data_IF_699723827889
#
_entry.id   IF_699723827889
#
_cell.length_a   1.000
_cell.length_b   1.000
_cell.length_c   1.000
_cell.angle_alpha   90.00
_cell.angle_beta   90.00
_cell.angle_gamma   90.00
#
_symmetry.space_group_name_H-M   'P 1'
#
loop_
_entity.id
_entity.type
_entity.pdbx_description
1 polymer ?
#
# COMPACT_ATOMS: atom_id res chain seq x y z
N UNK A 1 -7.67 9.42 8.74
CA UNK A 1 -8.61 9.42 8.22
C UNK A 1 -8.74 7.80 8.19
N UNK A 2 -10.16 6.96 8.62
CA UNK A 2 -10.06 5.60 8.06
C UNK A 2 -10.12 5.25 7.01
N UNK A 3 -10.42 5.94 6.11
CA UNK A 3 -10.69 5.66 4.18
C UNK A 3 -9.91 4.31 3.83
N UNK A 4 -8.01 4.36 4.32
CA UNK A 4 -7.77 4.01 3.46
C UNK A 4 -7.95 2.34 3.85
N UNK A 5 -8.01 2.52 5.55
CA UNK A 5 -8.03 0.53 5.76
C UNK A 5 -9.51 0.12 5.69
N UNK A 6 -10.93 0.68 5.12
CA UNK A 6 -12.04 0.57 5.00
C UNK A 6 -11.72 0.03 3.46
N UNK A 7 -10.94 1.16 2.25
CA UNK A 7 -10.86 0.52 0.72
C UNK A 7 -9.80 -0.71 1.28
N UNK A 8 -9.07 -0.66 2.04
CA UNK A 8 -8.24 -2.18 2.03
C UNK A 8 -9.33 -3.59 2.45
N UNK A 9 -9.98 -3.04 3.75
CA UNK A 9 -10.62 -4.52 3.99
C UNK A 9 -11.98 -4.48 2.58
N UNK A 10 -12.36 -3.65 1.85
CA UNK A 10 -13.41 -4.25 0.94
C UNK A 10 -12.63 -4.86 0.04
N UNK A 11 -11.66 -4.58 -0.43
CA UNK A 11 -10.71 -5.48 -1.75
C UNK A 11 -10.07 -6.91 -1.01
N UNK A 12 -10.02 -6.91 0.72
CA UNK A 12 -9.47 -8.05 0.55
C UNK A 12 -10.91 -9.12 0.66
N UNK A 13 -11.48 -8.61 1.14
CA UNK A 13 -12.88 -9.44 0.77
C UNK A 13 -13.73 -9.52 -0.60
N UNK A 14 -13.56 -8.43 -1.51
CA UNK A 14 -13.53 -9.05 -2.89
C UNK A 14 -12.93 -9.89 -3.33
N UNK A 15 -11.38 -9.94 -3.38
CA UNK A 15 -10.64 -10.67 -4.18
C UNK A 15 -11.11 -11.83 -2.96
N UNK A 16 -11.18 -12.39 -1.57
CA UNK A 16 -11.54 -13.73 -0.99
C UNK A 16 -12.92 -13.86 -1.86
N UNK A 17 -13.91 -13.50 -2.10
CA UNK A 17 -15.27 -13.50 -2.38
C UNK A 17 -15.13 -14.52 -3.96
N UNK A 18 -13.90 -13.88 -4.91
CA UNK A 18 -13.49 -14.88 -6.20
C UNK A 18 -13.50 -16.13 -5.96
N UNK A 19 -12.62 -16.70 -4.84
CA UNK A 19 -12.53 -18.41 -4.81
C UNK A 19 -13.31 -18.65 -3.97
N UNK A 20 -14.48 -17.81 -3.12
CA UNK A 20 -15.46 -18.18 -2.66
C UNK A 20 -15.19 -19.64 -0.83
N UNK A 21 -14.66 -20.58 -1.01
CA UNK A 21 -14.30 -21.31 -0.19
C UNK A 21 -12.78 -22.05 -0.50
N UNK A 22 -11.16 -22.05 0.92
CA UNK A 22 -10.31 -22.14 0.40
C UNK A 22 -9.92 -23.41 1.10
N UNK A 23 -9.19 -24.49 0.62
CA UNK A 23 -9.00 -25.71 0.57
C UNK A 23 -7.98 -25.66 1.92
N UNK A 24 -7.27 -24.82 2.27
CA UNK A 24 -6.36 -24.78 3.47
C UNK A 24 -6.30 -22.98 3.94
N UNK A 25 -6.10 -22.87 5.38
CA UNK A 25 -5.54 -21.25 5.97
C UNK A 25 -4.32 -20.53 4.79
N UNK A 26 -3.12 -21.71 4.53
CA UNK A 26 -2.44 -21.51 3.97
C UNK A 26 -2.54 -20.71 2.33
N UNK A 27 -3.73 -21.31 1.67
CA UNK A 27 -3.55 -20.83 0.46
C UNK A 27 -4.79 -19.39 0.48
N UNK A 28 -5.30 -19.28 2.15
CA UNK A 28 -5.79 -17.64 2.16
C UNK A 28 -5.05 -16.47 2.43
N UNK A 29 -4.16 -16.90 3.57
CA UNK A 29 -3.37 -16.06 3.64
C UNK A 29 -1.91 -16.24 1.91
N UNK A 30 -2.02 -16.67 1.74
CA UNK A 30 -0.81 -16.46 0.53
C UNK A 30 -1.87 -15.73 -0.86
N UNK A 31 -3.31 -15.95 -0.87
CA UNK A 31 -3.56 -15.00 -2.07
C UNK A 31 -4.15 -13.52 -1.09
N UNK A 32 -3.95 -13.07 0.43
CA UNK A 32 -3.84 -11.79 0.77
C UNK A 32 -2.34 -11.73 1.15
N UNK A 33 -1.74 -12.03 1.47
CA UNK A 33 -0.13 -12.03 1.26
C UNK A 33 0.35 -11.09 0.08
N UNK A 34 -0.01 -12.06 -1.15
CA UNK A 34 0.30 -11.03 -2.22
C UNK A 34 -0.20 -10.32 -2.81
N UNK A 35 -1.57 -9.94 -2.58
CA UNK A 35 -2.27 -8.68 -2.29
C UNK A 35 -1.85 -7.53 -1.61
N UNK A 36 -1.14 -7.89 -0.65
CA UNK A 36 -0.78 -6.89 0.21
C UNK A 36 0.86 -6.21 -0.28
N UNK A 37 1.10 -7.13 -1.01
CA UNK A 37 2.77 -6.85 -1.51
C UNK A 37 2.50 -5.89 -2.52
N UNK A 38 1.20 -6.18 -3.41
CA UNK A 38 1.14 -5.53 -4.34
C UNK A 38 0.59 -4.05 -4.05
N UNK A 39 -0.02 -3.97 -3.16
CA UNK A 39 -0.74 -2.73 -2.32
C UNK A 39 0.25 -2.11 -1.88
N UNK A 40 1.32 -2.32 -1.11
CA UNK A 40 2.42 -1.96 -0.70
C UNK A 40 2.93 -1.25 -1.61
N UNK A 41 3.64 -2.09 -2.94
CA UNK A 41 4.29 -1.40 -4.37
C UNK A 41 3.50 -0.52 -4.67
N UNK A 42 2.54 -0.57 -4.65
CA UNK A 42 1.05 0.81 -5.17
C UNK A 42 1.90 1.77 -4.46
N UNK A 43 1.46 1.62 -3.09
CA UNK A 43 1.67 2.95 -2.29
C UNK A 43 3.11 3.54 -2.17
N UNK A 44 3.69 3.10 -2.19
CA UNK A 44 5.39 3.57 -2.70
C UNK A 44 5.36 4.79 -3.87
N UNK A 45 4.61 4.35 -4.76
CA UNK A 45 4.55 5.13 -6.15
C UNK A 45 3.49 5.88 -5.73
N UNK A 46 2.86 5.77 -4.66
CA UNK A 46 1.18 7.02 -4.88
C UNK A 46 1.91 8.42 -4.79
N UNK A 47 1.22 9.15 -4.83
CA UNK A 47 0.64 11.05 -5.04
C UNK A 47 1.68 11.62 -4.00
N UNK A 48 2.99 12.18 -4.65
CA UNK A 48 4.02 13.03 -3.70
C UNK A 48 3.34 14.63 -3.26
N UNK A 49 2.76 14.23 -1.46
CA UNK A 49 2.36 15.99 -1.61
C UNK A 49 3.85 16.62 -1.12
N UNK A 50 4.95 16.71 -1.20
CA UNK A 50 5.77 17.01 -0.84
C UNK A 50 6.75 17.42 -2.45
N UNK A 51 6.81 18.56 -2.75
CA UNK A 51 7.36 19.24 -4.05
C UNK A 51 8.70 18.68 -4.22
N UNK A 52 9.56 18.04 -5.05
CA UNK A 52 10.58 17.18 -4.82
C UNK A 52 11.52 18.87 -5.08
N UNK A 53 10.98 20.00 -5.37
CA UNK A 53 11.68 21.39 -5.26
C UNK A 53 12.68 21.70 -3.67
N UNK A 54 11.03 21.42 -3.03
CA UNK A 54 11.33 22.20 -1.82
C UNK A 54 12.18 21.41 -0.73
N UNK A 55 12.22 19.68 -1.36
CA UNK A 55 12.91 18.83 -0.45
C UNK A 55 14.26 19.22 -1.06
N UNK A 56 14.92 19.47 -2.02
CA UNK A 56 15.90 19.62 -2.35
C UNK A 56 16.57 20.90 -1.67
N UNK A 57 16.05 22.14 -1.60
CA UNK A 57 16.55 23.29 -1.14
C UNK A 57 16.59 22.81 0.16
N UNK A 58 16.03 22.27 0.93
CA UNK A 58 16.03 22.00 2.36
C UNK A 58 17.14 21.45 2.14
N UNK A 59 17.47 20.51 1.87
CA UNK A 59 18.80 19.25 1.66
C UNK A 59 19.78 20.12 1.53
N UNK A 60 19.90 20.90 0.72
CA UNK A 60 21.03 21.89 0.19
C UNK A 60 21.37 22.90 1.09
N UNK A 61 20.05 23.71 2.16
CA UNK A 61 20.31 24.19 3.00
C UNK A 61 21.13 23.87 4.32
N UNK A 62 21.09 22.59 4.75
CA UNK A 62 21.44 21.69 6.02
C UNK A 62 22.90 21.35 5.46
N UNK A 63 23.56 21.18 3.92
CA UNK A 63 24.66 21.13 3.83
C UNK A 63 25.68 22.26 3.77
N UNK A 64 24.80 23.50 3.88
CA UNK A 64 25.43 24.48 3.97
C UNK A 64 26.02 25.15 5.12
N UNK A 65 25.45 24.46 6.44
CA UNK A 65 25.04 24.78 7.76
C UNK A 65 26.27 23.77 8.36
#
# INVERSE_FOLDING_TARGET
STNVLERLNKEIRRRSNVVGIFPTMDSYIRLISCYLIEYAEDWQTSRCYIKKIILQQIINRRQAA
#
